data_IF_115745634469
#
_entry.id   IF_115745634469
#
_cell.length_a   1.000
_cell.length_b   1.000
_cell.length_c   1.000
_cell.angle_alpha   90.00
_cell.angle_beta   90.00
_cell.angle_gamma   90.00
#
_symmetry.space_group_name_H-M   'P 1'
#
loop_
_entity.id
_entity.type
_entity.pdbx_description
1 polymer ?
#
# COMPACT_ATOMS: atom_id res chain seq x y z
N UNK A 1 23.02 -4.63 0.84
CA UNK A 1 22.49 -5.51 1.89
C UNK A 1 24.05 -6.66 2.29
N UNK A 2 25.30 -6.96 2.77
CA UNK A 2 26.57 -7.51 2.26
C UNK A 2 25.78 -9.11 1.87
N UNK A 3 26.68 -9.56 0.81
CA UNK A 3 26.09 -10.99 0.45
C UNK A 3 24.98 -10.82 -0.74
N UNK A 4 24.49 -9.72 -1.39
CA UNK A 4 23.40 -9.94 -1.93
C UNK A 4 23.26 -10.27 -3.13
N UNK A 5 24.85 -11.02 -3.97
CA UNK A 5 25.61 -11.16 -5.44
C UNK A 5 25.36 -13.15 -4.89
N UNK A 6 25.28 -13.42 -3.52
CA UNK A 6 24.40 -15.46 -3.44
C UNK A 6 23.92 -15.76 -4.39
N UNK A 7 24.05 -16.92 -4.98
CA UNK A 7 22.73 -17.46 -5.50
C UNK A 7 21.83 -17.72 -4.80
N UNK A 8 20.93 -18.27 -5.06
CA UNK A 8 19.27 -17.57 -3.93
C UNK A 8 18.84 -16.43 -3.96
N UNK A 9 19.59 -15.41 -3.93
CA UNK A 9 19.22 -13.97 -3.81
C UNK A 9 17.96 -13.41 -4.70
N UNK A 10 16.67 -12.91 -4.64
CA UNK A 10 16.01 -12.61 -5.88
C UNK A 10 15.27 -11.69 -5.18
N UNK A 11 14.77 -10.72 -6.05
CA UNK A 11 13.70 -9.54 -6.43
C UNK A 11 12.65 -9.89 -7.19
N UNK A 12 11.44 -8.68 -7.03
CA UNK A 12 10.30 -9.28 -7.21
C UNK A 12 9.75 -8.33 -8.79
N UNK A 13 10.68 -8.96 -9.64
CA UNK A 13 11.15 -8.26 -11.16
C UNK A 13 10.01 -8.52 -12.12
N UNK A 14 9.56 -7.61 -13.00
CA UNK A 14 8.30 -7.83 -13.86
C UNK A 14 8.84 -8.42 -15.38
N UNK A 15 9.57 -9.48 -14.97
CA UNK A 15 10.03 -10.33 -16.33
C UNK A 15 9.99 -11.54 -16.20
N UNK A 16 9.48 -11.81 -17.49
CA UNK A 16 8.89 -13.46 -17.40
C UNK A 16 10.01 -14.24 -17.30
N UNK A 17 11.47 -14.32 -18.01
CA UNK A 17 12.65 -15.31 -17.87
C UNK A 17 13.03 -14.99 -16.35
N UNK A 18 13.01 -13.51 -15.66
CA UNK A 18 13.17 -13.79 -14.44
C UNK A 18 11.78 -14.75 -13.40
N UNK A 19 11.36 -14.23 -13.69
CA UNK A 19 10.27 -14.70 -12.95
C UNK A 19 9.82 -16.42 -12.94
N UNK A 20 10.84 -17.36 -13.75
CA UNK A 20 10.58 -18.42 -14.05
C UNK A 20 11.44 -18.80 -13.29
N UNK A 21 12.66 -18.45 -13.85
CA UNK A 21 13.96 -18.48 -12.78
C UNK A 21 13.50 -18.85 -10.93
N UNK A 22 13.11 -17.73 -10.52
CA UNK A 22 12.16 -17.84 -8.83
C UNK A 22 11.26 -18.70 -9.05
N UNK A 23 10.48 -19.22 -9.91
CA UNK A 23 9.62 -20.28 -9.83
C UNK A 23 10.43 -21.69 -9.50
N UNK A 24 11.43 -21.65 -10.17
CA UNK A 24 11.82 -23.30 -10.23
C UNK A 24 12.72 -23.25 -9.19
N UNK A 25 13.52 -22.11 -8.37
CA UNK A 25 14.52 -21.92 -7.53
C UNK A 25 13.42 -22.09 -6.16
N UNK A 26 12.30 -22.02 -6.03
CA UNK A 26 11.19 -22.09 -5.04
C UNK A 26 10.66 -23.43 -4.87
N UNK A 27 10.56 -23.94 -6.17
CA UNK A 27 9.81 -25.68 -6.39
C UNK A 27 11.42 -26.55 -5.57
N UNK A 28 12.51 -26.08 -5.19
CA UNK A 28 13.75 -26.81 -4.30
C UNK A 28 13.41 -26.03 -3.33
N UNK A 29 13.23 -25.11 -2.69
CA UNK A 29 13.28 -24.28 -1.52
C UNK A 29 11.90 -24.83 -0.77
N UNK A 30 12.56 -25.19 1.31
CA UNK A 30 11.59 -25.50 1.87
C UNK A 30 11.66 -23.53 3.32
N UNK A 31 12.78 -23.29 3.22
CA UNK A 31 12.94 -22.09 4.36
C UNK A 31 13.11 -20.80 3.31
N UNK A 32 12.28 -20.24 3.75
CA UNK A 32 12.75 -18.57 2.83
C UNK A 32 12.43 -17.34 3.63
N UNK A 33 13.14 -16.93 3.56
CA UNK A 33 13.41 -15.33 4.21
C UNK A 33 13.13 -14.41 3.33
N UNK A 34 12.18 -13.72 3.78
CA UNK A 34 11.71 -12.17 2.58
C UNK A 34 12.32 -10.71 3.97
N UNK A 35 12.63 -10.03 2.96
CA UNK A 35 13.36 -8.99 3.42
C UNK A 35 12.23 -7.79 2.88
N UNK A 36 11.46 -7.05 4.00
CA UNK A 36 10.97 -6.22 3.83
C UNK A 36 9.57 -6.48 4.46
N UNK A 37 8.80 -6.19 5.11
CA UNK A 37 7.19 -6.11 5.46
C UNK A 37 6.47 -5.60 4.79
N UNK A 38 6.45 -4.65 4.04
CA UNK A 38 5.58 -4.19 2.83
C UNK A 38 4.36 -4.87 1.83
N UNK A 39 3.59 -4.11 1.17
CA UNK A 39 2.88 -5.06 0.16
C UNK A 39 2.98 -6.22 -0.20
N UNK A 40 4.75 -5.91 -1.38
CA UNK A 40 5.04 -6.94 -2.03
C UNK A 40 5.56 -8.22 -0.60
N UNK A 41 6.23 -7.51 0.45
CA UNK A 41 6.53 -8.77 1.30
C UNK A 41 5.73 -9.81 2.01
N UNK A 42 4.65 -9.01 2.55
CA UNK A 42 3.88 -9.87 3.16
C UNK A 42 2.55 -10.47 1.95
N UNK A 43 2.29 -9.90 0.59
CA UNK A 43 1.93 -10.53 -0.13
C UNK A 43 2.37 -11.84 -0.93
N UNK A 44 3.58 -11.85 -1.04
CA UNK A 44 4.66 -12.88 -1.31
C UNK A 44 4.62 -13.81 -0.03
N UNK A 45 4.78 -13.03 1.23
CA UNK A 45 5.07 -14.48 2.21
C UNK A 45 3.13 -15.12 2.44
N UNK A 46 2.34 -14.64 1.93
CA UNK A 46 0.84 -15.03 2.14
C UNK A 46 0.82 -16.09 1.19
N UNK A 47 1.49 -16.33 -0.22
CA UNK A 47 1.07 -16.91 -1.11
C UNK A 47 2.00 -18.01 -1.04
N UNK A 48 3.09 -17.92 -0.39
CA UNK A 48 4.33 -19.11 -0.48
C UNK A 48 3.62 -19.81 0.94
N UNK A 49 3.05 -19.24 2.16
CA UNK A 49 2.71 -19.95 2.73
C UNK A 49 1.53 -20.90 2.55
N UNK A 50 0.82 -20.29 1.82
CA UNK A 50 -0.49 -21.02 1.30
C UNK A 50 0.06 -22.57 0.23
N UNK A 51 1.20 -22.40 -0.50
CA UNK A 51 1.98 -23.62 -0.73
C UNK A 51 2.55 -24.44 0.06
N UNK A 52 2.91 -23.91 1.74
CA UNK A 52 2.91 -25.12 2.56
C UNK A 52 4.92 -24.84 2.89
N UNK A 53 5.44 -23.63 2.19
CA UNK A 53 6.38 -23.43 2.74
C UNK A 53 6.48 -22.58 3.59
N UNK A 54 8.01 -22.64 4.45
CA UNK A 54 8.65 -21.87 6.06
C UNK A 54 8.93 -20.82 5.70
N UNK A 55 8.22 -19.69 5.72
CA UNK A 55 8.40 -18.35 5.54
C UNK A 55 8.64 -17.46 6.85
N UNK A 56 9.47 -16.89 6.52
CA UNK A 56 9.76 -15.65 7.67
C UNK A 56 10.13 -14.56 7.05
N UNK A 57 9.32 -13.50 7.61
CA UNK A 57 9.65 -11.62 6.99
C UNK A 57 10.63 -10.97 8.00
N UNK A 58 11.17 -10.37 7.59
CA UNK A 58 12.41 -9.74 8.46
C UNK A 58 11.74 -7.95 8.00
N UNK A 59 11.20 -7.54 9.09
CA UNK A 59 11.13 -6.10 8.54
C UNK A 59 11.66 -5.10 10.01
N UNK A 60 12.14 -3.89 9.52
CA UNK A 60 13.08 -2.65 10.43
C UNK A 60 12.03 -2.04 11.33
N UNK A 61 10.91 -2.19 10.65
CA UNK A 61 10.00 -0.86 11.73
C UNK A 61 9.36 -2.41 12.65
N UNK A 62 8.40 -1.60 13.54
CA UNK A 62 7.72 -2.21 14.69
C UNK A 62 6.13 -3.28 13.86
N UNK A 63 5.89 -2.80 12.51
CA UNK A 63 5.03 -3.59 12.23
C UNK A 63 5.04 -3.56 10.97
N UNK A 64 4.33 -4.98 10.09
CA UNK A 64 4.45 -5.09 8.60
C UNK A 64 3.33 -3.91 7.72
N UNK A 65 3.22 -3.45 6.85
CA UNK A 65 2.14 -2.65 6.12
C UNK A 65 2.45 -1.41 7.30
N UNK A 66 3.25 -0.51 8.10
CA UNK A 66 3.20 0.74 8.79
C UNK A 66 3.33 1.54 8.36
N UNK A 67 3.89 1.53 7.08
CA UNK A 67 3.88 3.00 5.74
C UNK A 67 2.46 3.02 5.54
N UNK A 68 1.29 2.15 5.25
CA UNK A 68 0.49 2.02 4.60
C UNK A 68 -0.38 2.52 5.79
N UNK A 69 -0.90 2.26 6.75
CA UNK A 69 -1.39 1.55 7.76
C UNK A 69 -1.25 2.17 9.22
N UNK A 70 -2.52 2.22 10.03
CA UNK A 70 -2.00 2.42 11.41
C UNK A 70 -2.34 1.45 12.06
N UNK A 71 -1.46 0.83 13.50
CA UNK A 71 -0.58 -0.08 13.77
C UNK A 71 -2.29 -1.57 14.53
N UNK A 72 -3.04 -0.83 14.36
CA UNK A 72 -4.95 -1.38 14.60
C UNK A 72 -5.10 -2.63 13.42
N UNK A 73 -4.72 -2.16 12.36
CA UNK A 73 -4.71 -2.53 10.79
C UNK A 73 -3.51 -3.61 10.19
N UNK A 74 -2.39 -2.57 10.81
CA UNK A 74 -1.12 -3.67 10.39
C UNK A 74 -1.09 -4.98 11.98
N UNK A 75 -1.59 -5.14 12.89
CA UNK A 75 -1.65 -5.94 13.77
C UNK A 75 -3.01 -7.08 13.08
N UNK A 76 -4.25 -6.91 12.10
CA UNK A 76 -4.99 -7.55 11.75
C UNK A 76 -4.26 -8.35 10.57
N UNK A 77 -3.22 -7.75 10.01
CA UNK A 77 -2.78 -8.49 8.78
C UNK A 77 -1.30 -9.75 9.41
N UNK A 78 -0.75 -8.95 10.51
CA UNK A 78 0.08 -9.95 11.05
C UNK A 78 -0.71 -10.84 11.82
N UNK A 79 -1.70 -10.76 12.43
CA UNK A 79 -2.30 -12.23 12.71
C UNK A 79 -2.91 -13.07 11.82
N UNK A 80 -2.75 -12.69 10.80
CA UNK A 80 -3.64 -13.63 9.38
C UNK A 80 -2.56 -14.31 9.13
N UNK A 81 -0.97 -13.87 9.31
CA UNK A 81 -0.08 -14.19 9.00
C UNK A 81 0.54 -15.44 9.75
N UNK A 82 0.59 -15.05 11.22
CA UNK A 82 0.91 -15.63 12.30
C UNK A 82 -0.10 -17.00 12.39
N UNK A 83 -0.93 -16.90 12.04
CA UNK A 83 -2.57 -17.80 11.32
C UNK A 83 -1.96 -19.12 10.74
N UNK A 84 -0.95 -18.73 9.74
CA UNK A 84 -0.74 -19.60 8.60
C UNK A 84 0.76 -19.81 8.67
N UNK A 85 1.29 -19.70 9.99
CA UNK A 85 2.84 -20.08 10.20
C UNK A 85 4.01 -19.47 9.54
N UNK A 86 3.65 -17.92 9.35
CA UNK A 86 5.02 -17.09 9.04
C UNK A 86 5.25 -16.90 10.15
N UNK A 87 6.42 -16.39 10.06
CA UNK A 87 7.49 -16.19 11.67
C UNK A 87 8.03 -14.23 11.13
N UNK A 88 7.09 -13.57 11.94
CA UNK A 88 7.45 -12.22 11.85
C UNK A 88 8.40 -11.86 12.15
N UNK A 89 9.70 -10.89 12.25
CA UNK A 89 10.95 -10.64 12.73
C UNK A 89 10.99 -9.23 12.73
N UNK A 90 10.25 -8.14 13.28
CA UNK A 90 9.91 -6.91 13.38
C UNK A 90 10.92 -6.12 14.26
N UNK A 91 11.27 -4.94 14.01
CA UNK A 91 12.33 -4.01 14.41
C UNK A 91 13.68 -4.23 14.47
N UNK A 92 14.03 -5.52 13.43
CA UNK A 92 14.97 -5.76 12.72
C UNK A 92 15.58 -5.38 11.32
N UNK A 93 17.76 -4.98 11.49
CA UNK A 93 17.54 -5.28 10.10
C UNK A 93 17.83 -6.38 9.51
N UNK A 94 17.85 -7.07 8.20
CA UNK A 94 18.65 -7.98 7.42
C UNK A 94 20.12 -7.25 7.20
N UNK A 95 21.12 -7.95 7.97
CA UNK A 95 22.65 -7.10 7.88
C UNK A 95 23.45 -7.80 6.78
N UNK A 96 23.15 -9.07 6.69
CA UNK A 96 24.34 -9.95 5.62
C UNK A 96 23.82 -10.97 5.56
N UNK A 97 23.89 -11.38 4.13
CA UNK A 97 23.49 -12.86 3.44
C UNK A 97 24.36 -13.12 3.48
N UNK A 98 24.64 -14.88 4.29
CA UNK A 98 25.54 -15.58 4.95
C UNK A 98 25.54 -17.15 3.69
N UNK A 99 26.58 -17.86 3.35
CA UNK A 99 26.88 -18.63 2.66
C UNK A 99 28.28 -19.16 2.00
N UNK A 100 28.37 -20.42 1.03
CA UNK A 100 29.64 -20.57 0.38
C UNK A 100 28.87 -20.47 -1.25
N UNK A 101 28.64 -19.30 -1.80
CA UNK A 101 28.38 -19.13 -3.34
C UNK A 101 26.65 -19.13 -3.37
N UNK A 102 26.29 -19.60 -2.40
CA UNK A 102 25.06 -19.35 -2.34
C UNK A 102 24.44 -19.29 -0.66
N UNK A 103 23.19 -18.44 -0.88
CA UNK A 103 22.94 -18.17 0.58
C UNK A 103 22.36 -19.16 0.97
N UNK A 104 22.57 -19.46 2.60
CA UNK A 104 22.27 -20.36 3.52
C UNK A 104 21.52 -20.11 5.22
N UNK A 105 21.82 -18.81 5.21
CA UNK A 105 21.56 -17.99 6.62
C UNK A 105 21.20 -16.77 6.18
N UNK A 106 20.35 -15.54 6.72
CA UNK A 106 20.64 -14.45 6.97
C UNK A 106 20.85 -13.82 8.40
N UNK A 107 21.79 -12.96 8.60
CA UNK A 107 22.18 -12.18 9.85
C UNK A 107 21.19 -10.90 9.75
N UNK A 108 20.60 -11.11 11.22
CA UNK A 108 20.40 -10.00 11.50
C UNK A 108 20.86 -8.94 12.60
N UNK A 109 19.93 -7.65 12.79
CA UNK A 109 20.58 -6.49 13.68
C UNK A 109 20.45 -6.88 15.15
N UNK A 110 19.80 -7.99 15.32
CA UNK A 110 19.96 -8.45 16.88
C UNK A 110 21.01 -9.47 17.18
N UNK A 111 21.63 -10.02 16.37
CA UNK A 111 22.54 -11.17 16.19
C UNK A 111 22.04 -12.52 15.62
N UNK A 112 20.97 -12.78 15.42
CA UNK A 112 20.22 -14.02 15.13
C UNK A 112 21.24 -14.16 13.84
N UNK A 113 20.52 -15.56 13.41
CA UNK A 113 21.41 -16.03 11.95
C UNK A 113 19.39 -17.06 11.89
N UNK A 114 19.35 -16.74 10.95
CA UNK A 114 17.93 -17.35 10.28
C UNK A 114 17.95 -17.87 9.61
N UNK A 115 17.95 -19.52 8.99
CA UNK A 115 18.61 -20.69 8.16
C UNK A 115 17.42 -19.96 6.95
N UNK A 116 17.69 -20.26 5.55
CA UNK A 116 16.84 -20.03 4.49
C UNK A 116 17.60 -20.49 3.34
N UNK A 117 17.20 -21.33 2.35
CA UNK A 117 17.29 -21.92 0.88
C UNK A 117 17.07 -20.75 -0.23
N UNK A 118 16.34 -19.69 0.33
CA UNK A 118 16.08 -18.55 -0.83
C UNK A 118 15.60 -17.44 0.09
N UNK A 119 16.37 -16.09 -0.30
CA UNK A 119 15.93 -14.76 0.18
C UNK A 119 15.06 -13.83 -1.13
N UNK A 120 14.34 -13.50 -0.45
CA UNK A 120 13.19 -12.52 -1.30
C UNK A 120 13.20 -11.23 -1.18
N UNK A 121 13.78 -10.04 -1.75
CA UNK A 121 14.31 -8.95 -1.28
C UNK A 121 12.86 -7.70 -1.85
N UNK A 122 12.26 -7.22 -0.83
CA UNK A 122 10.68 -6.48 -0.91
C UNK A 122 11.17 -5.01 -0.25
N UNK A 123 12.42 -4.67 -0.33
CA UNK A 123 12.36 -2.98 0.30
C UNK A 123 12.07 -1.65 -0.31
N UNK A 124 11.10 -2.11 -1.35
CA UNK A 124 10.57 -0.91 -1.81
C UNK A 124 11.75 -0.54 -3.66
N UNK A 125 11.02 0.54 -3.99
CA UNK A 125 11.28 0.62 -5.45
C UNK A 125 12.09 1.94 -5.86
N UNK A 126 13.19 2.03 -6.88
CA UNK A 126 13.79 3.15 -7.30
C UNK A 126 13.07 3.13 -8.75
N UNK A 127 12.80 4.48 -8.88
CA UNK A 127 12.37 4.95 -10.57
C UNK A 127 13.34 4.99 -11.37
N UNK A 128 12.87 4.11 -12.63
CA UNK A 128 14.34 4.52 -13.69
C UNK A 128 14.19 5.33 -14.02
N UNK A 129 15.17 6.42 -14.26
CA UNK A 129 15.37 7.40 -14.93
C UNK A 129 16.88 7.87 -15.30
N UNK A 130 17.22 6.47 -16.08
CA UNK A 130 18.66 6.92 -16.42
C UNK A 130 18.65 7.44 -17.95
N UNK A 131 17.90 6.76 -18.36
CA UNK A 131 17.56 7.66 -19.84
C UNK A 131 17.30 8.67 -20.08
N UNK A 132 16.62 9.55 -18.67
CA UNK A 132 16.08 11.15 -18.86
C UNK A 132 17.17 11.36 -18.17
N UNK A 133 17.43 11.06 -17.67
CA UNK A 133 19.35 11.42 -16.98
C UNK A 133 19.93 11.95 -17.85
N UNK A 134 19.92 10.79 -19.23
CA UNK A 134 21.46 10.96 -20.26
C UNK A 134 20.63 12.10 -21.00
N UNK A 135 19.39 12.10 -21.42
CA UNK A 135 18.81 13.23 -22.08
C UNK A 135 18.84 14.84 -21.48
N UNK A 136 19.33 15.17 -20.24
CA UNK A 136 19.62 15.70 -19.31
C UNK A 136 18.26 17.01 -19.08
N UNK A 137 17.57 15.67 -19.03
CA UNK A 137 15.78 16.06 -18.05
C UNK A 137 16.45 16.19 -16.48
N UNK A 138 15.31 17.19 -16.06
CA UNK A 138 15.88 17.33 -14.37
C UNK A 138 14.94 16.12 -13.98
N UNK A 139 15.87 15.98 -12.78
CA UNK A 139 15.38 14.36 -11.90
C UNK A 139 15.20 15.31 -10.75
N UNK A 140 13.75 14.66 -9.64
CA UNK A 140 13.21 15.40 -8.62
C UNK A 140 13.83 14.96 -7.43
N UNK A 141 13.31 15.50 -6.56
CA UNK A 141 13.63 15.23 -5.13
C UNK A 141 13.70 13.82 -4.65
N UNK A 142 12.49 13.12 -4.90
CA UNK A 142 12.30 11.51 -4.98
C UNK A 142 12.74 10.96 -6.00
N UNK A 143 13.74 11.38 -6.90
CA UNK A 143 14.73 10.35 -7.66
C UNK A 143 13.61 10.09 -9.01
N UNK A 144 12.22 10.90 -8.96
CA UNK A 144 11.59 10.75 -10.42
C UNK A 144 11.88 11.32 -11.10
N UNK A 145 11.50 11.06 -12.89
CA UNK A 145 11.60 12.76 -13.83
C UNK A 145 10.82 13.55 -13.12
N UNK A 146 11.34 14.76 -12.95
CA UNK A 146 10.31 15.82 -12.62
C UNK A 146 9.12 16.37 -13.68
N UNK A 147 7.97 16.60 -13.56
CA UNK A 147 7.05 17.13 -14.44
C UNK A 147 6.59 18.52 -13.95
N UNK A 148 5.68 18.97 -14.58
CA UNK A 148 4.70 20.21 -13.88
C UNK A 148 3.40 19.16 -14.03
N UNK A 149 2.32 20.23 -13.33
CA UNK A 149 0.75 20.06 -13.53
C UNK A 149 0.21 18.94 -14.76
N UNK A 150 0.67 19.19 -15.91
CA UNK A 150 0.77 18.80 -17.12
C UNK A 150 1.52 17.48 -17.62
N UNK A 151 1.99 17.10 -16.84
CA UNK A 151 2.79 15.99 -16.83
C UNK A 151 4.30 16.05 -17.93
N UNK A 152 4.28 17.54 -18.12
CA UNK A 152 5.21 17.98 -18.81
C UNK A 152 6.73 17.95 -18.21
N UNK A 153 7.70 17.77 -18.44
CA UNK A 153 8.99 17.84 -18.20
C UNK A 153 9.89 18.95 -18.76
N UNK A 154 11.01 19.48 -18.30
CA UNK A 154 11.86 20.71 -18.61
C UNK A 154 11.92 20.68 -20.37
N UNK A 155 11.59 20.02 -20.86
CA UNK A 155 11.23 19.60 -22.49
C UNK A 155 10.28 19.52 -22.76
N UNK A 156 9.67 20.98 -23.46
CA UNK A 156 8.64 21.42 -23.95
C UNK A 156 7.69 19.69 -24.58
N UNK A 157 8.58 19.33 -25.61
CA UNK A 157 8.13 18.49 -26.30
C UNK A 157 7.60 16.66 -25.65
N UNK A 158 8.79 16.80 -24.51
CA UNK A 158 8.74 15.32 -23.47
C UNK A 158 7.61 15.29 -22.71
N UNK A 159 6.83 14.36 -22.22
CA UNK A 159 6.07 14.00 -20.58
C UNK A 159 6.15 12.78 -20.23
N UNK A 160 6.30 12.65 -18.94
CA UNK A 160 6.49 11.55 -18.10
C UNK A 160 5.29 11.21 -17.18
N UNK A 161 5.36 10.10 -17.11
CA UNK A 161 4.37 9.47 -16.32
C UNK A 161 4.41 8.55 -15.63
N UNK A 162 3.50 7.72 -14.49
CA UNK A 162 3.82 6.75 -14.07
C UNK A 162 5.54 5.97 -13.29
N UNK A 163 6.31 5.36 -12.71
CA UNK A 163 6.71 5.30 -11.56
C UNK A 163 7.91 5.91 -11.85
N UNK A 164 8.16 6.29 -13.50
CA UNK A 164 9.18 7.28 -13.34
C UNK A 164 9.51 8.49 -13.63
N UNK A 165 8.30 9.24 -13.39
CA UNK A 165 7.52 10.45 -12.84
C UNK A 165 7.82 10.91 -11.36
N UNK A 166 7.88 12.02 -11.14
CA UNK A 166 7.95 12.06 -9.75
C UNK A 166 6.72 12.96 -9.64
N UNK A 167 6.21 12.33 -8.27
CA UNK A 167 4.93 12.52 -7.72
C UNK A 167 4.85 13.37 -7.18
N UNK A 168 3.51 14.42 -7.01
CA UNK A 168 3.32 15.63 -5.89
C UNK A 168 2.20 15.03 -5.06
N UNK A 169 2.56 14.90 -3.71
CA UNK A 169 1.24 14.45 -2.79
C UNK A 169 -0.16 15.82 -2.80
N UNK A 170 -1.30 15.01 -2.70
CA UNK A 170 -2.53 15.92 -2.63
C UNK A 170 -2.15 16.82 -1.75
N UNK A 171 -2.22 16.39 -0.85
CA UNK A 171 -2.38 16.57 0.76
C UNK A 171 -1.35 18.09 0.54
N UNK A 172 0.00 17.88 0.49
CA UNK A 172 1.23 18.76 1.13
C UNK A 172 1.77 19.68 -0.21
N UNK A 173 1.10 19.11 -1.16
CA UNK A 173 1.81 19.70 -2.53
C UNK A 173 3.46 19.83 -2.45
N UNK A 174 4.22 18.54 -1.86
CA UNK A 174 5.44 18.58 -1.79
C UNK A 174 5.58 16.92 -2.50
N UNK A 175 6.55 16.58 -3.19
CA UNK A 175 7.29 15.44 -3.74
C UNK A 175 7.15 14.28 -2.64
N UNK A 176 6.37 13.16 -3.25
CA UNK A 176 5.97 11.22 -2.51
C UNK A 176 6.41 10.56 -3.31
N UNK A 177 6.90 9.55 -2.42
CA UNK A 177 7.37 8.67 -2.94
C UNK A 177 6.24 7.64 -3.59
N UNK A 178 4.83 7.54 -3.99
CA UNK A 178 3.89 7.19 -3.93
C UNK A 178 4.09 6.36 -5.56
N UNK A 179 4.31 4.76 -5.91
CA UNK A 179 4.31 4.25 -7.00
C UNK A 179 3.04 3.50 -7.13
N UNK A 180 2.00 3.76 -7.74
CA UNK A 180 0.77 2.72 -8.08
C UNK A 180 0.17 2.92 -9.23
N UNK A 181 -0.01 1.68 -9.86
CA UNK A 181 -0.46 1.47 -11.30
C UNK A 181 -1.47 2.45 -11.37
N UNK A 182 -2.64 2.20 -10.29
CA UNK A 182 -3.32 3.29 -10.29
C UNK A 182 -3.20 4.91 -10.50
N UNK A 183 -2.14 5.03 -10.21
CA UNK A 183 -1.66 6.95 -10.10
C UNK A 183 -0.77 6.56 -11.74
N UNK A 184 -0.54 5.83 -11.91
CA UNK A 184 0.50 5.53 -13.37
C UNK A 184 -0.64 5.99 -14.57
N UNK A 185 -1.70 4.95 -14.52
CA UNK A 185 -2.77 5.14 -15.40
C UNK A 185 -3.25 6.56 -15.70
N UNK A 186 -3.44 7.05 -13.99
CA UNK A 186 -4.12 8.42 -14.21
C UNK A 186 -3.17 9.71 -14.69
N UNK A 187 -2.18 9.33 -14.68
CA UNK A 187 -1.04 10.16 -14.66
C UNK A 187 -0.63 9.92 -16.84
N UNK A 188 -1.03 9.30 -16.92
CA UNK A 188 -0.94 8.42 -18.44
C UNK A 188 -1.66 9.03 -19.52
N UNK A 189 -3.22 9.49 -18.60
CA UNK A 189 -4.79 9.74 -19.23
C UNK A 189 -3.69 11.75 -19.58
N UNK A 190 -3.30 11.75 -18.59
CA UNK A 190 -3.47 13.50 -18.37
C UNK A 190 -2.23 13.86 -19.28
N UNK A 191 -0.69 13.04 -19.36
CA UNK A 191 0.08 13.35 -20.28
C UNK A 191 -0.44 12.87 -21.56
N UNK A 192 -0.86 12.00 -21.84
CA UNK A 192 -1.69 11.70 -22.92
C UNK A 192 -2.93 12.95 -23.72
N UNK A 193 -3.21 13.42 -23.00
CA UNK A 193 -4.47 14.82 -23.36
C UNK A 193 -3.91 16.12 -23.66
N UNK A 194 -2.44 15.85 -22.86
CA UNK A 194 -2.18 17.19 -22.82
C UNK A 194 -0.73 17.40 -24.27
N UNK A 195 -0.70 16.01 -24.60
CA UNK A 195 -0.08 15.78 -26.22
C UNK A 195 -1.49 16.75 -27.16
N UNK A 196 -2.53 16.45 -27.36
CA UNK A 196 -3.24 17.05 -27.56
C UNK A 196 -3.73 17.98 -27.68
N UNK A 197 -2.86 18.79 -26.27
CA UNK A 197 -3.74 20.30 -26.07
C UNK A 197 -4.92 20.69 -25.20
N UNK A 198 -5.39 19.47 -25.01
CA UNK A 198 -6.98 18.97 -23.74
C UNK A 198 -6.60 19.76 -22.12
N UNK A 199 -5.44 20.37 -21.69
CA UNK A 199 -5.32 20.99 -20.76
C UNK A 199 -5.48 20.49 -19.49
N UNK A 200 -5.62 19.01 -19.66
CA UNK A 200 -5.74 18.22 -18.05
C UNK A 200 -4.74 18.30 -16.67
N UNK A 201 -5.20 18.78 -15.78
CA UNK A 201 -4.64 18.57 -14.68
C UNK A 201 -3.71 17.64 -13.51
N UNK A 202 -2.96 17.52 -13.34
CA UNK A 202 -2.92 16.55 -12.07
C UNK A 202 -2.59 17.60 -10.79
N UNK A 203 -3.94 16.84 -9.88
CA UNK A 203 -4.15 17.39 -8.56
C UNK A 203 -3.35 17.03 -7.65
N UNK A 204 -2.81 16.32 -7.72
CA UNK A 204 -1.52 15.19 -7.08
C UNK A 204 -2.26 13.95 -6.70
N UNK A 205 -1.35 13.49 -6.18
CA UNK A 205 -1.37 11.91 -5.92
C UNK A 205 -2.03 11.58 -4.11
N UNK A 206 -2.83 10.60 -4.25
CA UNK A 206 -3.63 10.32 -3.05
C UNK A 206 -3.16 8.48 -3.09
N UNK A 207 -2.18 8.22 -1.65
CA UNK A 207 -2.10 7.22 -1.16
C UNK A 207 -3.57 6.07 -1.27
N UNK A 208 -3.65 5.37 -2.84
CA UNK A 208 -4.53 4.30 -2.52
C UNK A 208 -4.66 2.92 -2.71
N UNK A 209 -4.31 2.09 -1.44
CA UNK A 209 -3.61 0.79 -1.73
C UNK A 209 -5.15 -0.11 -1.19
N UNK A 210 -5.29 -1.67 -1.75
CA UNK A 210 -5.86 -2.53 -1.26
C UNK A 210 -4.78 -3.94 -1.09
N UNK A 211 -5.23 -4.59 -0.07
CA UNK A 211 -4.34 -6.20 -0.09
C UNK A 211 -5.52 -7.37 0.27
N UNK A 212 -4.95 -8.36 0.38
CA UNK A 212 -5.47 -9.60 0.79
C UNK A 212 -4.45 -10.49 1.44
N UNK A 213 -4.29 -10.83 2.68
CA UNK A 213 -3.89 -11.62 3.54
C UNK A 213 -4.96 -12.73 4.38
N UNK A 214 -4.49 -13.94 4.14
CA UNK A 214 -4.94 -14.79 4.98
C UNK A 214 -6.53 -14.73 4.64
N UNK A 215 -6.94 -14.26 3.66
CA UNK A 215 -8.55 -14.13 2.93
C UNK A 215 -9.15 -12.82 3.75
N UNK A 216 -8.30 -12.14 5.14
CA UNK A 216 -8.67 -10.77 4.95
C UNK A 216 -8.52 -9.51 4.11
N UNK A 217 -8.98 -9.25 3.39
CA UNK A 217 -8.67 -8.12 2.81
C UNK A 217 -8.79 -6.72 3.51
N UNK A 218 -7.96 -6.08 3.34
CA UNK A 218 -7.19 -4.29 3.58
C UNK A 218 -7.59 -3.25 2.87
N UNK A 219 -7.63 -2.26 3.13
CA UNK A 219 -7.87 -0.90 2.30
C UNK A 219 -7.04 0.59 2.83
N UNK A 220 -6.66 1.14 2.44
CA UNK A 220 -6.81 2.39 2.71
C UNK A 220 -6.31 3.68 1.73
N UNK A 221 -6.87 4.94 2.28
CA UNK A 221 -7.24 6.10 1.10
C UNK A 221 -6.99 7.11 1.74
N UNK A 222 -5.96 7.66 1.35
CA UNK A 222 -5.35 9.26 1.80
C UNK A 222 -4.50 9.04 3.13
N UNK A 223 -4.47 9.75 3.85
CA UNK A 223 -3.47 9.65 5.20
C UNK A 223 -4.00 8.65 6.31
N UNK A 224 -2.88 8.32 7.36
CA UNK A 224 -3.07 7.15 8.06
C UNK A 224 -2.95 8.76 9.39
N UNK A 225 -2.90 8.32 10.29
CA UNK A 225 -3.06 9.50 11.22
C UNK A 225 -1.46 9.72 11.68
N UNK A 226 -0.50 9.13 11.67
CA UNK A 226 0.88 9.47 11.33
C UNK A 226 1.28 10.29 10.24
N UNK A 227 0.75 9.97 9.54
CA UNK A 227 1.27 10.53 8.20
C UNK A 227 0.13 12.09 8.47
N UNK A 228 -1.13 12.23 8.76
CA UNK A 228 -1.52 13.40 8.91
C UNK A 228 -1.25 14.38 10.13
N UNK A 229 -0.31 13.65 11.19
CA UNK A 229 0.18 14.47 12.45
C UNK A 229 1.61 15.00 11.51
N UNK A 230 2.36 14.18 10.67
CA UNK A 230 3.37 14.50 10.13
C UNK A 230 3.42 15.57 9.35
N UNK A 231 2.00 15.87 8.66
CA UNK A 231 1.60 17.01 7.30
C UNK A 231 1.18 17.86 8.20
N UNK A 232 0.88 18.07 9.47
CA UNK A 232 0.21 19.38 10.27
C UNK A 232 -1.60 19.48 10.54
N UNK A 233 -1.83 18.20 10.32
CA UNK A 233 -3.12 18.01 10.22
C UNK A 233 -3.55 18.19 11.59
N UNK A 234 -4.59 18.89 12.12
CA UNK A 234 -5.77 18.68 13.24
C UNK A 234 -6.48 17.46 13.62
N UNK A 235 -6.60 16.71 13.76
CA UNK A 235 -7.52 15.83 12.94
C UNK A 235 -8.81 14.91 14.21
N UNK A 236 -9.42 14.30 14.17
CA UNK A 236 -10.38 13.64 14.60
C UNK A 236 -10.65 11.95 13.61
N UNK A 237 -10.79 11.23 15.07
CA UNK A 237 -10.81 10.05 14.27
C UNK A 237 -12.38 9.29 14.44
N UNK A 238 -13.25 8.96 13.38
CA UNK A 238 -14.80 8.47 13.64
C UNK A 238 -13.81 6.51 13.44
N UNK A 239 -14.33 6.19 14.11
CA UNK A 239 -14.55 4.30 13.48
C UNK A 239 -15.93 3.68 13.54
N UNK A 240 -15.73 2.50 13.16
CA UNK A 240 -17.07 1.94 13.78
C UNK A 240 -16.83 0.54 12.98
N UNK A 241 -17.46 -1.02 13.03
CA UNK A 241 -17.35 -2.57 12.67
C UNK A 241 -19.00 -2.43 12.76
N UNK A 242 -18.92 -3.35 11.91
CA UNK A 242 -20.16 -4.05 11.68
C UNK A 242 -20.13 -5.52 10.71
N UNK A 243 -21.45 -6.20 10.34
CA UNK A 243 -21.13 -7.56 9.35
C UNK A 243 -21.68 -6.19 7.88
N UNK A 244 -20.30 -7.00 7.08
CA UNK A 244 -20.20 -6.51 5.50
C UNK A 244 -21.50 -7.30 4.56
N UNK A 245 -22.74 -7.97 5.37
CA UNK A 245 -23.63 -8.56 5.25
C UNK A 245 -24.84 -8.22 6.06
N UNK A 246 -26.17 -8.20 5.63
CA UNK A 246 -27.39 -8.09 6.60
C UNK A 246 -28.46 -8.77 5.64
N UNK A 247 -28.76 -10.29 6.92
CA UNK A 247 -28.42 -10.29 8.38
C UNK A 247 -27.30 -11.12 8.61
N UNK A 248 -26.15 -10.40 9.44
CA UNK A 248 -25.09 -11.30 10.07
C UNK A 248 -25.02 -12.24 9.81
N UNK A 249 -26.20 -13.09 9.53
CA UNK A 249 -26.00 -14.68 9.65
C UNK A 249 -26.06 -15.51 8.32
N UNK A 250 -25.86 -14.30 6.72
CA UNK A 250 -25.74 -14.80 6.13
C UNK A 250 -24.36 -15.35 5.57
N UNK A 251 -24.22 -16.37 4.59
CA UNK A 251 -23.18 -17.37 3.99
C UNK A 251 -22.08 -16.13 3.74
N UNK A 252 -20.60 -16.47 4.70
CA UNK A 252 -19.66 -15.36 3.79
C UNK A 252 -19.58 -14.37 4.27
N UNK A 253 -20.61 -14.03 5.18
CA UNK A 253 -20.50 -12.45 5.93
C UNK A 253 -18.93 -12.45 6.84
N UNK A 254 -18.57 -10.94 6.92
CA UNK A 254 -17.54 -10.78 7.22
C UNK A 254 -17.58 -9.03 8.10
N UNK A 255 -16.45 -9.28 9.50
CA UNK A 255 -17.10 -8.49 10.33
C UNK A 255 -16.05 -7.33 9.07
N UNK A 256 -16.49 -5.91 8.58
CA UNK A 256 -15.87 -4.71 8.45
C UNK A 256 -15.66 -3.97 9.22
N UNK A 257 -14.35 -3.58 9.31
CA UNK A 257 -13.89 -2.48 10.42
C UNK A 257 -13.87 -0.86 9.21
N UNK A 258 -14.07 0.05 9.89
CA UNK A 258 -14.30 1.38 9.08
C UNK A 258 -13.33 2.26 9.86
N UNK A 259 -12.13 3.20 9.99
CA UNK A 259 -11.87 4.36 10.63
C UNK A 259 -11.41 5.04 9.75
N UNK A 260 -11.83 6.68 10.04
CA UNK A 260 -11.97 7.56 8.67
C UNK A 260 -11.21 8.41 9.81
N UNK A 261 -10.36 9.55 9.01
CA UNK A 261 -10.09 11.02 9.83
C UNK A 261 -10.54 11.86 9.02
N UNK A 262 -10.67 12.92 9.91
CA UNK A 262 -11.36 14.64 9.19
C UNK A 262 -10.45 15.26 9.46
N UNK A 263 -9.98 16.30 9.27
CA UNK A 263 -9.99 17.51 9.16
C UNK A 263 -10.06 18.44 10.63
N UNK A 264 -9.88 18.59 11.19
CA UNK A 264 -10.62 19.44 12.47
C UNK A 264 -11.23 21.05 11.93
N UNK A 265 -10.21 21.45 11.23
CA UNK A 265 -10.06 22.98 10.67
C UNK A 265 -11.34 23.38 9.72
N UNK A 266 -11.64 21.92 8.57
CA UNK A 266 -11.89 22.03 7.38
C UNK A 266 -13.26 21.31 7.76
N UNK A 267 -13.54 20.20 8.03
CA UNK A 267 -14.05 18.92 8.45
C UNK A 267 -14.48 18.22 7.10
N UNK A 268 -12.83 17.87 6.38
CA UNK A 268 -13.27 17.13 5.93
C UNK A 268 -12.05 15.91 5.71
N UNK A 269 -12.79 14.95 4.95
CA UNK A 269 -11.88 13.20 4.99
C UNK A 269 -10.73 13.67 4.32
N UNK A 270 -9.42 13.43 5.35
CA UNK A 270 -8.21 12.94 5.03
C UNK A 270 -7.55 11.91 5.01
N UNK A 271 -8.64 11.43 5.54
CA UNK A 271 -7.85 9.18 4.88
C UNK A 271 -9.02 8.47 6.00
N UNK A 272 -9.08 7.39 5.72
CA UNK A 272 -9.42 6.06 5.84
C UNK A 272 -8.83 4.72 5.52
N UNK A 273 -9.42 3.81 6.70
CA UNK A 273 -9.00 2.59 6.54
C UNK A 273 -9.91 1.50 6.62
N UNK A 274 -9.77 0.56 6.21
CA UNK A 274 -10.80 -0.57 6.31
C UNK A 274 -10.22 -2.00 6.21
N UNK A 275 -11.05 -2.90 7.19
CA UNK A 275 -10.79 -4.02 6.88
C UNK A 275 -11.68 -5.01 6.89
N UNK A 276 -11.99 -6.22 6.49
CA UNK A 276 -12.92 -6.82 6.05
C UNK A 276 -13.18 -7.64 5.23
N UNK A 277 -14.13 -8.27 3.98
CA UNK A 277 -14.62 -8.75 3.09
C UNK A 277 -13.74 -8.35 2.23
N UNK A 278 -14.42 -8.70 0.51
CA UNK A 278 -14.27 -8.26 -0.75
C UNK A 278 -14.54 -6.65 -0.98
N UNK A 279 -15.58 -6.70 -0.37
CA UNK A 279 -16.10 -5.15 -0.40
C UNK A 279 -14.82 -4.20 -0.39
N UNK A 280 -13.75 -4.38 0.58
CA UNK A 280 -12.84 -3.43 1.17
C UNK A 280 -12.54 -2.43 -0.03
N UNK A 281 -11.88 -3.15 -1.39
CA UNK A 281 -11.50 -2.21 -2.48
C UNK A 281 -12.30 -1.53 -2.52
N UNK A 282 -13.05 -1.54 -3.33
CA UNK A 282 -14.35 -0.35 -3.87
C UNK A 282 -14.72 0.05 -2.39
N UNK A 283 -14.96 -0.09 -1.52
CA UNK A 283 -14.80 0.93 -0.15
C UNK A 283 -13.80 2.16 -0.76
N UNK A 284 -12.66 1.69 -0.26
CA UNK A 284 -11.46 2.70 -0.36
C UNK A 284 -11.39 3.14 -1.76
N UNK A 285 -11.58 2.71 -3.22
CA UNK A 285 -12.31 3.77 -3.99
C UNK A 285 -12.92 4.79 -3.81
N UNK A 286 -14.18 4.23 -3.51
CA UNK A 286 -14.97 5.52 -2.77
C UNK A 286 -14.68 6.20 -2.19
N UNK A 287 -13.64 6.47 -0.66
CA UNK A 287 -13.10 6.83 -0.09
C UNK A 287 -11.66 8.05 -0.97
N UNK A 288 -11.35 7.39 -1.61
CA UNK A 288 -10.36 8.43 -2.56
C UNK A 288 -11.01 9.30 -3.01
N UNK A 289 -12.15 9.13 -3.77
CA UNK A 289 -13.26 10.20 -4.60
C UNK A 289 -13.45 10.90 -3.59
N UNK A 290 -13.89 10.89 -2.18
CA UNK A 290 -14.73 11.78 -1.43
C UNK A 290 -13.57 12.21 -0.97
N UNK A 291 -12.23 12.19 -0.95
CA UNK A 291 -11.12 12.79 -0.21
C UNK A 291 -10.69 13.78 -1.63
N UNK A 292 -10.85 13.43 -2.52
CA UNK A 292 -10.12 14.29 -4.03
C UNK A 292 -11.64 15.37 -4.11
N UNK A 293 -12.23 14.94 -3.93
CA UNK A 293 -13.66 15.98 -3.83
C UNK A 293 -13.93 16.91 -2.41
N UNK A 294 -13.19 16.67 -1.16
CA UNK A 294 -13.12 17.28 -0.31
C UNK A 294 -14.46 17.41 0.75
N UNK A 295 -14.78 15.84 0.53
CA UNK A 295 -16.29 15.66 1.25
C UNK A 295 -15.84 15.50 2.86
N UNK A 296 -16.98 16.61 3.57
CA UNK A 296 -17.06 16.60 5.05
C UNK A 296 -17.84 15.89 5.95
N UNK A 297 -17.50 15.51 7.03
CA UNK A 297 -17.92 14.54 7.73
C UNK A 297 -19.44 14.15 7.94
N UNK A 298 -20.38 15.40 7.62
CA UNK A 298 -21.71 15.59 7.51
C UNK A 298 -21.86 14.99 6.19
N UNK A 299 -21.39 15.26 5.36
CA UNK A 299 -21.67 14.58 3.64
C UNK A 299 -21.63 13.44 3.86
N UNK A 300 -20.56 13.02 4.31
CA UNK A 300 -20.04 11.46 4.63
C UNK A 300 -21.95 10.98 5.50
N UNK A 301 -21.46 11.09 6.59
CA UNK A 301 -22.51 10.50 7.15
C UNK A 301 -23.82 10.75 6.81
N UNK A 302 -24.35 12.06 5.68
CA UNK A 302 -25.92 12.41 5.32
C UNK A 302 -25.58 11.34 3.68
N UNK A 303 -24.56 10.75 3.45
CA UNK A 303 -24.69 10.23 1.83
C UNK A 303 -25.78 8.89 1.12
N UNK A 304 -26.36 9.14 0.58
CA UNK A 304 -26.65 7.99 -0.22
C UNK A 304 -26.29 7.09 -0.45
N UNK A 305 -26.38 6.30 -0.59
CA UNK A 305 -26.14 4.49 -1.18
C UNK A 305 -27.01 3.53 -1.61
N UNK A 306 -26.51 2.42 -2.52
CA UNK A 306 -27.40 1.32 -2.46
C UNK A 306 -27.24 0.01 -2.15
N UNK A 307 -28.28 -0.28 -1.54
CA UNK A 307 -27.76 -1.69 -0.92
C UNK A 307 -28.48 -2.70 -1.18
N UNK A 308 -27.49 -3.77 -1.07
CA UNK A 308 -28.32 -5.33 -1.35
C UNK A 308 -28.06 -6.24 -0.02
N UNK A 309 -28.87 -7.18 0.76
CA UNK A 309 -28.42 -7.76 1.97
C UNK A 309 -27.24 -9.18 1.63
N UNK A 310 -27.10 -9.50 0.50
CA UNK A 310 -25.62 -10.33 0.15
C UNK A 310 -24.55 -9.12 -0.08
N UNK A 311 -24.11 -8.11 -0.46
CA UNK A 311 -23.06 -7.55 -0.84
C UNK A 311 -22.86 -6.33 -0.48
N UNK A 312 -23.95 -5.77 0.88
CA UNK A 312 -23.31 -4.47 1.81
C UNK A 312 -23.80 -4.61 3.07
N UNK A 313 -23.59 -3.70 3.69
CA UNK A 313 -24.07 -3.51 5.22
C UNK A 313 -25.05 -3.53 5.46
N UNK A 314 -26.16 -3.61 6.10
CA UNK A 314 -27.58 -2.87 6.40
C UNK A 314 -27.22 -1.57 6.20
N UNK A 315 -28.64 -0.87 5.52
CA UNK A 315 -28.59 0.77 5.79
C UNK A 315 -28.47 1.52 6.89
N UNK A 316 -29.50 0.81 7.71
CA UNK A 316 -29.01 1.55 9.47
C UNK A 316 -27.96 1.59 9.88
N UNK A 317 -26.87 0.45 9.82
CA UNK A 317 -25.61 0.79 10.03
C UNK A 317 -24.43 0.81 8.91
N UNK A 318 -24.68 1.11 7.74
CA UNK A 318 -23.68 1.12 6.68
C UNK A 318 -22.29 1.74 7.55
N UNK A 319 -21.56 0.75 7.81
CA UNK A 319 -20.20 0.83 8.49
C UNK A 319 -19.58 2.31 8.72
N UNK A 320 -19.09 2.85 6.99
CA UNK A 320 -18.73 4.29 6.94
C UNK A 320 -19.28 5.26 7.58
N UNK A 321 -20.65 5.59 7.21
CA UNK A 321 -21.65 6.44 7.66
C UNK A 321 -21.59 6.52 9.57
N UNK A 322 -21.67 5.40 9.68
CA UNK A 322 -21.37 5.40 11.13
C UNK A 322 -20.05 5.64 11.42
N UNK A 323 -18.70 5.45 11.06
CA UNK A 323 -18.11 6.26 11.21
C UNK A 323 -17.75 7.49 11.09
N UNK A 324 -18.29 7.87 10.20
CA UNK A 324 -18.59 9.60 9.95
C UNK A 324 -19.27 10.19 11.56
N UNK A 325 -20.27 9.91 11.60
CA UNK A 325 -20.94 9.80 12.89
C UNK A 325 -20.52 10.51 14.52
N UNK A 326 -19.28 8.99 14.46
CA UNK A 326 -19.18 8.91 15.64
C UNK A 326 -17.59 10.09 15.44
N UNK A 327 -17.26 10.57 14.27
CA UNK A 327 -16.29 11.85 14.30
C UNK A 327 -17.21 13.19 14.43
N UNK A 328 -17.91 13.33 13.75
CA UNK A 328 -19.34 14.50 14.28
C UNK A 328 -18.81 14.99 15.41
N UNK A 329 -19.24 13.58 16.46
CA UNK A 329 -19.29 13.72 18.14
C UNK A 329 -18.08 14.75 18.25
N UNK A 330 -17.20 14.11 17.69
CA UNK A 330 -15.81 15.22 18.28
C UNK A 330 -15.42 16.43 17.70
N UNK A 331 -15.77 16.77 16.17
CA UNK A 331 -15.86 17.59 15.88
C UNK A 331 -16.28 19.37 16.08
#
# INVERSE_FOLDING_TARGET
>A
IKGVDLEGIFTVKKDTGYLEGLMRALEKAKEIVIVGGGFIGVEVADELAKRGLKVSIVEMLPHCLQLAFDEEFCVLAENMLKNMNVNLVTNTLAEEFVGEGRVEKVRLSNGELLKTDLVIIAIGTIPNTELASRAGLKIGAQKGIWVDEYMKTVDENIFAAGDCAEKTSFFTKKPTALRLASIATMEARIAGANVFGLKRKNIGAIGCFSTIVGGLALGVAGLTENAAKSAGFNYVVGKASGPDRHPAAMPGCKELKVKLLFDKNTEKLIGGQVAGGVSVAEIVNMLTVMISRGFTAEEVATMQFGTHPALTCSPITYTVVVAAENALQQL
#
